data_IF_880307498487
#
_entry.id   IF_880307498487
#
_cell.length_a   1.000
_cell.length_b   1.000
_cell.length_c   1.000
_cell.angle_alpha   90.00
_cell.angle_beta   90.00
_cell.angle_gamma   90.00
#
_symmetry.space_group_name_H-M   'P 1'
#
loop_
_entity.id
_entity.type
_entity.pdbx_description
1 polymer ?
#
# COMPACT_ATOMS: atom_id res chain seq x y z
N UNK A 1 11.48 -4.62 -16.87
CA UNK A 1 11.05 -3.29 -16.31
C UNK A 1 10.82 -3.12 -14.66
N UNK A 2 10.99 -2.75 -14.32
CA UNK A 2 11.16 -2.43 -12.74
C UNK A 2 10.60 -1.43 -12.65
N UNK A 3 9.05 -1.99 -12.39
CA UNK A 3 8.25 -0.88 -11.97
C UNK A 3 7.42 -0.73 -10.38
N UNK A 4 7.74 0.00 -10.14
CA UNK A 4 7.14 0.64 -8.66
C UNK A 4 6.01 1.16 -8.23
N UNK A 5 4.97 1.01 -7.93
CA UNK A 5 3.94 1.99 -7.24
C UNK A 5 4.07 2.20 -5.39
N UNK A 6 3.59 3.61 -5.52
CA UNK A 6 3.42 4.21 -4.04
C UNK A 6 1.81 4.36 -3.83
N UNK A 7 1.14 3.74 -3.26
CA UNK A 7 -0.48 3.77 -3.09
C UNK A 7 -0.81 4.39 -1.87
N UNK A 8 -0.98 5.66 -1.71
CA UNK A 8 -1.60 6.57 -0.74
C UNK A 8 -2.73 6.01 -0.19
N UNK A 9 -3.29 6.37 1.41
CA UNK A 9 -3.96 6.53 2.19
C UNK A 9 -5.51 7.01 1.89
N UNK A 10 -6.15 7.00 2.96
CA UNK A 10 -7.11 8.00 2.83
C UNK A 10 -6.97 9.36 3.09
N UNK A 11 -7.93 10.55 2.61
CA UNK A 11 -7.54 11.85 2.77
C UNK A 11 -5.94 12.05 2.31
N UNK A 12 -5.22 11.36 1.68
CA UNK A 12 -3.79 11.53 1.26
C UNK A 12 -3.78 11.99 -0.19
N UNK A 13 -2.21 12.30 -0.51
CA UNK A 13 -1.92 12.85 -1.62
C UNK A 13 -0.59 12.04 -1.92
N UNK A 14 -0.18 11.93 -3.49
CA UNK A 14 1.08 11.44 -4.07
C UNK A 14 2.61 12.39 -3.20
N UNK A 15 2.26 13.54 -2.10
CA UNK A 15 2.98 14.43 -1.87
C UNK A 15 3.22 14.36 -0.49
N UNK A 16 2.37 13.19 0.24
CA UNK A 16 2.53 12.93 1.96
C UNK A 16 3.44 12.36 2.36
N UNK A 17 3.46 12.41 3.61
CA UNK A 17 4.64 10.95 4.43
C UNK A 17 5.71 10.44 3.56
N UNK A 18 6.06 9.28 3.03
CA UNK A 18 7.49 9.48 2.79
C UNK A 18 7.29 9.16 1.87
N UNK A 19 6.47 8.87 1.11
CA UNK A 19 6.29 8.25 -0.50
C UNK A 19 6.95 9.58 -1.52
N UNK A 20 7.23 11.06 -1.19
CA UNK A 20 8.14 11.42 -2.28
C UNK A 20 9.99 11.22 -2.33
N UNK A 21 10.07 10.31 -0.56
CA UNK A 21 11.30 10.26 -0.50
C UNK A 21 11.73 9.11 -1.08
N UNK A 22 10.52 8.13 -0.86
CA UNK A 22 10.61 6.84 -1.46
C UNK A 22 11.00 6.54 -2.71
N UNK A 23 10.33 7.70 -3.41
CA UNK A 23 10.04 7.67 -4.61
C UNK A 23 11.25 8.16 -5.70
N UNK A 24 12.10 8.88 -5.31
CA UNK A 24 13.35 9.34 -5.19
C UNK A 24 14.45 8.75 -4.66
N UNK A 25 14.57 7.65 -3.84
CA UNK A 25 15.10 6.66 -3.42
C UNK A 25 15.38 5.59 -4.71
N UNK A 26 13.92 5.25 -4.94
CA UNK A 26 13.85 3.77 -6.00
C UNK A 26 14.28 4.48 -7.00
N UNK A 27 14.22 5.67 -7.61
CA UNK A 27 14.71 6.16 -9.09
C UNK A 27 16.24 6.52 -8.90
N UNK A 28 16.94 6.63 -7.52
CA UNK A 28 18.50 6.73 -7.63
C UNK A 28 19.16 5.26 -7.47
N UNK A 29 18.35 3.78 -7.52
CA UNK A 29 18.81 2.86 -7.38
C UNK A 29 19.20 2.24 -8.64
N UNK A 30 20.51 1.81 -8.73
CA UNK A 30 21.20 1.23 -10.05
C UNK A 30 20.74 0.15 -10.18
N UNK A 31 19.83 -0.33 -10.58
CA UNK A 31 19.82 -1.97 -11.27
C UNK A 31 21.41 -2.51 -11.41
N UNK A 32 21.25 -3.63 -11.10
CA UNK A 32 22.55 -4.79 -11.75
C UNK A 32 22.21 -4.54 -13.45
N UNK A 33 20.41 -4.52 -13.82
CA UNK A 33 20.14 -4.65 -15.02
C UNK A 33 20.53 -3.04 -15.82
N UNK A 34 20.25 -3.40 -17.25
CA UNK A 34 20.43 -1.94 -17.58
C UNK A 34 19.13 -1.13 -17.85
N UNK A 35 17.71 -1.52 -17.17
CA UNK A 35 16.83 -0.80 -17.13
C UNK A 35 16.43 -0.20 -15.65
N UNK A 36 16.35 1.26 -15.98
CA UNK A 36 16.40 2.13 -14.65
C UNK A 36 14.78 1.61 -14.32
N UNK A 37 14.51 1.55 -12.87
CA UNK A 37 13.50 1.85 -12.27
C UNK A 37 13.11 2.84 -12.74
N UNK A 38 11.07 2.41 -12.52
CA UNK A 38 9.87 3.89 -12.70
C UNK A 38 9.25 3.81 -11.26
N UNK A 39 8.98 4.94 -10.42
CA UNK A 39 8.30 5.06 -9.14
C UNK A 39 7.04 5.72 -9.77
N UNK A 40 6.09 4.99 -10.03
CA UNK A 40 4.44 5.32 -9.94
C UNK A 40 3.63 6.03 -8.54
N UNK A 41 3.68 6.94 -8.48
CA UNK A 41 3.31 7.64 -7.18
C UNK A 41 1.51 8.25 -7.99
N UNK A 42 0.28 7.39 -8.09
CA UNK A 42 -0.82 7.89 -8.29
C UNK A 42 -1.43 8.76 -7.31
N UNK A 43 -2.10 9.58 -7.74
CA UNK A 43 -3.12 10.66 -7.20
C UNK A 43 -4.44 10.10 -7.24
N UNK A 44 -5.09 9.24 -6.16
CA UNK A 44 -6.50 9.12 -5.94
C UNK A 44 -7.49 9.49 -5.70
N UNK A 45 -7.95 9.93 -6.31
CA UNK A 45 -9.88 10.64 -5.63
C UNK A 45 -9.52 10.38 -4.27
N UNK A 46 -9.91 11.59 -3.48
CA UNK A 46 -9.81 11.55 -1.39
C UNK A 46 -11.59 12.43 -1.34
N UNK A 47 -11.59 12.28 -0.01
CA UNK A 47 -13.04 12.78 0.57
C UNK A 47 -14.20 12.15 -0.08
N UNK A 48 -15.12 12.29 0.66
CA UNK A 48 -16.44 11.52 0.96
C UNK A 48 -17.19 12.41 -0.51
N UNK A 49 -17.51 10.82 -1.07
CA UNK A 49 -18.52 10.96 -2.47
C UNK A 49 -17.42 10.35 -3.40
N UNK A 50 -15.76 10.57 -2.92
CA UNK A 50 -15.10 10.27 -4.36
C UNK A 50 -14.54 9.48 -3.84
N UNK A 51 -13.57 9.52 -2.57
CA UNK A 51 -12.89 7.90 -2.36
C UNK A 51 -13.55 6.92 -2.08
N UNK A 52 -13.34 5.95 -3.07
CA UNK A 52 -14.19 4.58 -2.95
C UNK A 52 -13.07 3.76 -4.22
N UNK A 53 -14.00 2.34 -3.85
CA UNK A 53 -13.12 1.55 -4.59
C UNK A 53 -13.08 1.56 -6.32
N UNK A 54 -14.37 1.70 -6.82
CA UNK A 54 -14.65 2.07 -7.94
C UNK A 54 -14.13 2.97 -8.83
N UNK A 55 -13.76 4.17 -7.96
CA UNK A 55 -12.98 5.42 -8.28
C UNK A 55 -10.89 5.32 -8.11
N UNK A 56 -11.19 4.65 -7.51
CA UNK A 56 -9.76 4.12 -7.14
C UNK A 56 -9.35 3.11 -8.14
N UNK A 57 -10.14 1.80 -8.31
CA UNK A 57 -10.35 1.13 -9.65
C UNK A 57 -9.59 1.82 -10.84
N UNK A 58 -10.13 2.86 -11.36
CA UNK A 58 -10.36 3.50 -12.69
C UNK A 58 -8.90 3.99 -12.95
N UNK A 59 -8.46 4.83 -11.88
CA UNK A 59 -6.83 5.27 -11.51
C UNK A 59 -6.07 4.16 -11.79
N UNK A 60 -6.05 2.95 -11.32
CA UNK A 60 -5.10 1.60 -11.49
C UNK A 60 -5.47 1.00 -12.83
N UNK A 61 -6.87 0.66 -13.13
CA UNK A 61 -6.73 0.39 -14.56
C UNK A 61 -5.92 0.87 -15.60
N UNK A 62 -5.84 2.48 -15.63
CA UNK A 62 -5.03 2.73 -16.64
C UNK A 62 -4.17 2.70 -16.59
N UNK A 63 -3.00 1.70 -15.78
CA UNK A 63 -1.89 1.43 -15.29
C UNK A 63 -1.75 0.22 -15.77
N UNK A 64 -2.85 -0.89 -15.12
CA UNK A 64 -3.10 -1.98 -16.30
C UNK A 64 -2.96 -2.08 -17.37
N UNK A 65 -4.34 -1.60 -18.01
CA UNK A 65 -4.28 -1.52 -19.58
C UNK A 65 -3.04 -0.83 -20.09
N UNK A 66 -2.28 -0.01 -19.73
CA UNK A 66 -0.82 0.35 -20.25
C UNK A 66 0.26 -0.33 -20.29
N UNK A 67 -0.09 -1.53 -19.97
CA UNK A 67 1.48 -2.95 -18.91
C UNK A 67 2.27 -2.11 -18.43
N UNK A 68 1.93 -1.54 -17.35
CA UNK A 68 2.56 -1.25 -16.16
C UNK A 68 3.24 -1.68 -15.02
N UNK A 69 1.59 -2.74 -14.77
CA UNK A 69 1.92 -3.46 -13.66
C UNK A 69 1.72 -4.77 -13.86
N UNK A 70 2.90 -5.17 -13.45
CA UNK A 70 3.05 -6.69 -13.79
C UNK A 70 3.61 -7.41 -13.06
N UNK A 71 4.17 -8.64 -13.40
CA UNK A 71 5.06 -9.45 -12.30
C UNK A 71 6.25 -9.17 -12.15
N UNK A 72 6.86 -8.65 -12.53
CA UNK A 72 7.97 -7.47 -11.86
C UNK A 72 7.93 -6.49 -11.14
N UNK A 73 6.42 -5.78 -11.32
CA UNK A 73 6.26 -4.96 -10.23
C UNK A 73 6.01 -4.74 -8.68
N UNK A 74 6.71 -4.53 -7.68
CA UNK A 74 6.73 -4.07 -6.52
C UNK A 74 5.70 -2.64 -6.24
N UNK A 75 4.62 -3.14 -5.42
CA UNK A 75 3.47 -1.97 -4.69
C UNK A 75 3.68 -2.03 -3.03
N UNK A 76 4.51 -0.67 -2.99
CA UNK A 76 4.37 0.19 -1.53
C UNK A 76 2.56 0.68 -1.58
N UNK A 77 2.06 0.01 -0.26
CA UNK A 77 0.35 0.69 0.23
C UNK A 77 0.48 1.01 1.54
N UNK A 78 -0.26 2.60 1.85
CA UNK A 78 -0.28 2.95 3.14
C UNK A 78 -1.76 2.76 3.55
N UNK A 79 -1.96 1.82 4.45
CA UNK A 79 -2.98 2.72 5.28
C UNK A 79 -4.26 1.85 4.78
N UNK A 80 -5.42 2.48 4.36
CA UNK A 80 -6.31 1.88 3.64
C UNK A 80 -6.42 1.02 2.09
N UNK A 81 -5.10 1.34 1.50
CA UNK A 81 -4.44 1.02 0.06
C UNK A 81 -4.23 -0.98 0.45
N UNK A 82 -3.34 -0.72 1.53
CA UNK A 82 -3.47 -2.42 1.11
C UNK A 82 -4.33 -3.23 1.02
N UNK A 83 -5.61 -2.82 1.80
CA UNK A 83 -6.98 -3.88 1.41
C UNK A 83 -7.56 -2.90 -0.30
N UNK A 84 -7.80 -1.74 -0.43
CA UNK A 84 -7.65 -1.51 -1.70
C UNK A 84 -7.04 -2.13 -2.72
N UNK A 85 -5.90 -2.53 -2.63
CA UNK A 85 -4.36 -3.29 -3.42
C UNK A 85 -4.94 -5.04 -3.59
N UNK A 86 -5.33 -5.12 -2.23
CA UNK A 86 -5.31 -6.58 -2.41
C UNK A 86 -6.93 -7.15 -3.42
N UNK A 87 -8.42 -6.27 -3.16
CA UNK A 87 -9.05 -6.36 -3.40
C UNK A 87 -9.06 -6.45 -4.97
N UNK A 88 -7.91 -5.31 -5.74
CA UNK A 88 -7.62 -4.72 -6.27
C UNK A 88 -7.15 -6.26 -7.31
N UNK A 89 -6.23 -6.58 -7.13
CA UNK A 89 -5.26 -7.93 -7.89
C UNK A 89 -6.15 -9.05 -7.67
N UNK A 90 -7.12 -9.32 -6.67
CA UNK A 90 -7.85 -10.48 -6.64
C UNK A 90 -9.24 -10.29 -7.65
N UNK A 91 -9.47 -8.86 -7.95
CA UNK A 91 -10.32 -8.54 -9.10
C UNK A 91 -10.08 -9.11 -10.46
N UNK A 92 -8.59 -8.23 -10.67
CA UNK A 92 -8.53 -8.57 -12.01
C UNK A 92 -7.07 -9.48 -12.37
N UNK A 93 -7.30 -10.62 -11.36
CA UNK A 93 -5.82 -11.85 -11.02
C UNK A 93 -4.57 -11.45 -11.44
N UNK A 94 -4.34 -10.14 -10.90
CA UNK A 94 -2.61 -9.69 -11.30
C UNK A 94 -2.21 -9.96 -10.55
N UNK A 95 -0.51 -10.36 -11.31
CA UNK A 95 0.17 -10.97 -10.66
C UNK A 95 1.30 -10.38 -10.42
N UNK A 96 2.23 -10.01 -8.96
CA UNK A 96 2.93 -9.03 -9.14
C UNK A 96 4.59 -9.83 -8.42
N UNK A 97 5.50 -8.57 -8.05
CA UNK A 97 6.77 -9.25 -7.31
C UNK A 97 6.49 -9.19 -5.69
N UNK A 98 6.47 -8.35 -5.70
CA UNK A 98 5.99 -7.81 -4.16
C UNK A 98 5.22 -6.69 -3.82
N UNK A 99 4.25 -7.09 -2.67
CA UNK A 99 3.55 -6.36 -1.39
C UNK A 99 4.19 -5.88 -0.29
N UNK A 100 4.34 -4.67 -0.55
CA UNK A 100 5.21 -3.84 0.72
C UNK A 100 3.46 -3.10 1.78
N UNK A 101 3.06 -3.42 2.57
CA UNK A 101 1.98 -3.00 3.68
C UNK A 101 2.78 -2.28 4.63
N UNK A 102 2.08 -0.83 4.69
CA UNK A 102 2.75 -0.41 6.22
C UNK A 102 1.24 0.44 6.47
N UNK A 103 0.97 0.04 8.00
CA UNK A 103 0.14 0.09 8.53
C UNK A 103 -1.29 -0.24 7.91
N UNK A 104 -1.61 -1.25 7.45
CA UNK A 104 -2.29 -1.79 6.79
C UNK A 104 -3.41 -2.37 7.50
N UNK A 105 -4.87 -2.54 6.94
CA UNK A 105 -6.27 -3.17 7.34
C UNK A 105 -7.19 -3.45 6.52
N UNK A 106 -7.93 -4.23 6.91
CA UNK A 106 -9.40 -4.64 6.39
C UNK A 106 -10.72 -4.74 6.77
N UNK A 107 -11.03 -3.90 7.93
CA UNK A 107 -11.92 -4.21 8.64
C UNK A 107 -12.65 -2.72 8.97
N UNK A 108 -13.62 -2.48 9.75
CA UNK A 108 -13.54 -1.31 10.23
C UNK A 108 -13.02 -0.96 11.45
N UNK A 109 -12.20 -0.12 11.73
CA UNK A 109 -11.41 0.41 13.22
C UNK A 109 -12.51 1.93 13.95
N UNK A 110 -13.56 2.41 13.39
CA UNK A 110 -14.28 2.98 14.41
C UNK A 110 -13.63 4.24 14.67
N UNK A 111 -13.17 5.27 14.18
CA UNK A 111 -12.36 6.27 14.72
C UNK A 111 -12.94 7.16 13.81
N UNK A 112 -13.81 7.36 13.00
CA UNK A 112 -14.52 8.26 12.72
C UNK A 112 -15.46 7.86 11.67
N UNK A 113 -16.70 8.18 11.89
CA UNK A 113 -17.91 8.29 11.11
C UNK A 113 -17.11 8.31 9.11
N UNK A 114 -16.36 9.35 9.41
CA UNK A 114 -15.93 9.47 7.84
C UNK A 114 -14.94 8.90 6.96
N UNK A 115 -13.90 8.59 8.03
CA UNK A 115 -13.19 7.32 7.77
C UNK A 115 -14.19 6.04 7.30
N UNK A 116 -14.75 5.79 8.09
CA UNK A 116 -15.64 4.31 7.69
C UNK A 116 -16.37 4.56 6.44
N UNK A 117 -16.84 5.82 6.34
CA UNK A 117 -17.32 6.13 5.13
C UNK A 117 -16.90 5.74 3.79
N UNK A 118 -15.90 6.45 4.00
CA UNK A 118 -14.87 6.42 2.77
C UNK A 118 -14.16 5.36 2.49
N UNK A 119 -14.02 4.53 3.58
CA UNK A 119 -12.80 3.02 3.54
C UNK A 119 -13.92 2.38 3.32
N UNK A 120 -15.65 1.70 3.42
CA UNK A 120 -16.42 0.71 3.71
C UNK A 120 -16.28 -0.02 2.22
N UNK A 121 -15.89 0.56 0.78
CA UNK A 121 -15.67 -0.40 -0.05
C UNK A 121 -14.33 -0.95 -0.53
N UNK A 122 -13.68 -0.31 0.03
CA UNK A 122 -12.20 -0.72 0.12
C UNK A 122 -11.79 -2.49 0.26
N UNK A 123 -12.93 -2.84 1.19
CA UNK A 123 -12.59 -3.82 2.07
C UNK A 123 -13.11 -5.39 1.13
N UNK A 124 -12.04 -6.41 1.64
CA UNK A 124 -12.82 -7.20 0.84
C UNK A 124 -12.77 -9.03 1.92
N UNK A 125 -13.45 -9.84 1.18
CA UNK A 125 -13.79 -10.88 2.66
C UNK A 125 -12.44 -11.87 2.36
N UNK A 126 -11.93 -11.95 1.46
CA UNK A 126 -11.37 -13.42 0.62
C UNK A 126 -9.90 -12.72 0.57
N UNK A 127 -9.49 -11.64 1.58
CA UNK A 127 -8.12 -10.64 1.12
C UNK A 127 -6.80 -11.85 1.48
N UNK A 128 -6.64 -13.21 2.12
CA UNK A 128 -5.69 -13.93 2.31
C UNK A 128 -5.08 -14.56 1.17
N UNK A 129 -6.11 -14.52 0.23
CA UNK A 129 -5.95 -15.31 -1.15
C UNK A 129 -5.15 -14.00 -2.31
N UNK A 130 -4.78 -12.88 -1.78
CA UNK A 130 -3.56 -12.38 -2.21
C UNK A 130 -1.71 -12.88 -2.30
N UNK A 131 -1.65 -13.75 -1.48
CA UNK A 131 -0.83 -14.36 -1.13
C UNK A 131 -0.44 -15.26 -2.37
N UNK A 132 -1.77 -15.88 -3.16
CA UNK A 132 -1.44 -16.62 -4.25
C UNK A 132 -1.08 -15.38 -6.11
N UNK A 133 -1.24 -14.46 -5.20
CA UNK A 133 -0.89 -12.99 -6.38
C UNK A 133 0.57 -12.26 -6.04
N UNK A 134 1.19 -12.35 -5.74
CA UNK A 134 2.63 -12.25 -4.83
C UNK A 134 3.82 -12.76 -4.64
N UNK A 135 4.79 -12.79 -5.12
CA UNK A 135 6.11 -13.79 -4.67
C UNK A 135 6.47 -13.55 -3.40
N UNK A 136 5.89 -12.42 -2.81
CA UNK A 136 6.53 -11.60 -1.49
C UNK A 136 6.01 -10.56 -0.76
N UNK A 137 5.28 -10.94 0.13
CA UNK A 137 4.71 -10.03 0.79
C UNK A 137 4.98 -9.97 2.09
N UNK A 138 5.17 -8.19 3.04
CA UNK A 138 5.42 -7.90 3.85
C UNK A 138 4.78 -6.58 4.57
N UNK A 139 4.64 -6.58 5.84
CA UNK A 139 3.57 -6.12 6.38
C UNK A 139 4.20 -5.46 7.78
N UNK A 140 4.56 -4.28 7.53
CA UNK A 140 4.85 -2.86 8.23
C UNK A 140 4.06 -2.50 8.84
N UNK A 141 3.52 -2.52 10.38
CA UNK A 141 2.82 -1.72 11.47
C UNK A 141 3.34 -1.42 12.83
N UNK A 142 2.41 -0.67 13.27
CA UNK A 142 3.08 0.23 15.16
C UNK A 142 2.24 -1.06 16.17
N UNK A 143 2.63 -0.61 17.17
CA UNK A 143 2.22 -1.19 18.21
C UNK A 143 1.73 -0.20 18.91
N UNK A 144 1.85 1.21 18.32
CA UNK A 144 0.75 2.45 19.48
C UNK A 144 0.31 3.06 18.18
N UNK A 145 0.01 2.33 17.24
CA UNK A 145 -1.23 3.24 16.14
C UNK A 145 -2.17 4.07 16.50
N UNK A 146 -2.74 5.54 16.29
CA UNK A 146 -3.49 6.25 16.97
C UNK A 146 -4.96 6.29 16.40
N UNK A 147 -4.77 5.44 14.76
CA UNK A 147 -5.97 5.22 14.45
C UNK A 147 -6.62 3.91 13.77
N UNK A 148 -5.80 3.00 13.80
CA UNK A 148 -5.61 1.73 13.68
C UNK A 148 -5.44 0.63 14.73
N UNK A 149 -6.25 -0.03 15.53
CA UNK A 149 -6.13 -0.89 16.65
C UNK A 149 -5.05 -2.10 16.03
N UNK A 150 -4.17 -1.69 16.75
CA UNK A 150 -3.22 -3.12 16.62
C UNK A 150 -3.51 -4.35 16.21
N UNK A 151 -4.36 -4.70 16.79
CA UNK A 151 -5.26 -6.10 16.72
C UNK A 151 -6.03 -6.24 15.28
N UNK A 152 -5.97 -4.77 14.33
CA UNK A 152 -6.57 -5.49 13.26
C UNK A 152 -5.16 -4.78 12.34
N UNK A 153 -3.97 -4.47 12.30
CA UNK A 153 -3.12 -4.69 11.62
C UNK A 153 -2.62 -5.66 11.67
N UNK A 154 -2.71 -6.17 12.75
CA UNK A 154 -1.71 -7.91 13.25
C UNK A 154 -2.54 -8.39 12.87
N UNK A 155 -3.93 -8.77 12.76
CA UNK A 155 -4.93 -9.78 12.24
C UNK A 155 -5.12 -9.44 10.28
N UNK A 156 -5.07 -8.86 9.99
CA UNK A 156 -4.58 -8.60 8.56
C UNK A 156 -3.14 -8.74 7.70
N UNK A 157 -2.46 -8.45 8.80
CA UNK A 157 -0.92 -9.10 8.36
C UNK A 157 -0.87 -10.52 8.35
N UNK A 158 -0.99 -11.10 9.50
CA UNK A 158 -0.91 -12.73 9.62
C UNK A 158 -2.15 -13.33 8.59
N UNK A 159 -3.22 -12.65 7.71
CA UNK A 159 -4.01 -13.39 6.88
C UNK A 159 -2.81 -13.09 5.55
N UNK A 160 -2.48 -11.87 4.95
CA UNK A 160 -1.63 -11.90 4.02
C UNK A 160 -0.69 -12.20 4.18
N UNK A 161 0.26 -12.16 4.90
CA UNK A 161 1.89 -12.24 4.93
C UNK A 161 2.30 -13.30 6.04
N UNK A 162 3.60 -13.80 5.43
CA UNK A 162 4.47 -14.31 6.34
C UNK A 162 5.38 -13.84 7.32
N UNK A 163 5.69 -12.10 7.00
CA UNK A 163 6.58 -11.29 7.04
C UNK A 163 6.19 -10.26 7.72
N UNK A 164 5.66 -10.32 9.03
CA UNK A 164 5.71 -8.94 10.02
C UNK A 164 6.53 -8.23 10.33
N UNK A 165 6.49 -7.25 10.48
CA UNK A 165 7.91 -5.92 11.39
C UNK A 165 6.46 -4.84 12.17
N UNK A 166 7.48 -5.30 13.33
CA UNK A 166 6.44 -4.78 14.38
C UNK A 166 7.38 -3.57 14.89
N UNK A 167 6.63 -2.12 14.38
CA UNK A 167 7.43 -1.01 14.61
C UNK A 167 6.98 -0.48 16.36
N UNK A 168 8.36 -0.78 17.48
CA UNK A 168 7.62 0.15 18.50
C UNK A 168 8.03 1.28 18.51
N UNK A 169 6.46 2.27 19.13
CA UNK A 169 6.13 2.96 19.54
C UNK A 169 6.17 4.28 17.70
N UNK A 170 5.63 3.54 16.85
CA UNK A 170 6.18 4.01 15.56
C UNK A 170 4.85 4.82 14.97
N UNK A 171 3.81 4.68 16.01
CA UNK A 171 2.35 5.60 15.41
C UNK A 171 1.53 4.82 14.41
N UNK A 172 1.57 5.82 13.47
CA UNK A 172 0.43 5.44 11.61
C UNK A 172 1.84 5.45 10.98
N UNK A 173 2.90 5.33 11.51
CA UNK A 173 3.54 5.53 10.02
C UNK A 173 4.15 6.06 8.82
N UNK A 174 3.49 7.42 9.26
CA UNK A 174 3.64 8.69 8.56
C UNK A 174 4.04 10.13 9.35
N UNK A 175 3.99 11.42 8.31
CA UNK A 175 4.60 11.94 8.66
C UNK A 175 3.96 12.46 9.95
N UNK A 176 2.72 12.57 10.23
CA UNK A 176 2.79 12.87 11.87
C UNK A 176 3.02 12.25 12.72
N UNK A 177 3.77 10.96 12.17
CA UNK A 177 4.41 10.06 13.90
C UNK A 177 5.75 10.48 13.42
N UNK A 178 6.65 11.08 12.29
CA UNK A 178 7.78 11.37 12.07
C UNK A 178 8.49 10.54 10.80
N UNK A 179 7.28 9.99 10.13
CA UNK A 179 7.90 9.32 8.77
C UNK A 179 8.01 10.32 7.32
N UNK A 180 8.43 11.05 7.35
CA UNK A 180 8.83 11.66 5.98
C UNK A 180 9.88 10.99 4.99
N UNK A 181 10.83 10.40 6.01
CA UNK A 181 11.64 9.30 5.10
C UNK A 181 11.23 8.01 6.00
N UNK A 182 11.49 6.68 5.06
CA UNK A 182 11.39 5.41 6.09
C UNK A 182 12.38 4.58 5.47
N UNK A 183 13.48 4.85 6.14
CA UNK A 183 14.76 3.91 5.22
C UNK A 183 14.76 2.61 5.36
N UNK A 184 13.94 2.19 6.10
CA UNK A 184 13.62 0.63 6.71
C UNK A 184 13.03 -0.29 5.48
N UNK A 185 12.37 0.58 4.37
CA UNK A 185 11.41 0.49 3.32
C UNK A 185 12.56 -0.24 2.02
N UNK A 186 13.64 0.54 1.85
CA UNK A 186 14.75 0.45 1.25
C UNK A 186 15.09 -0.90 1.06
N UNK A 187 15.07 -1.66 1.72
CA UNK A 187 14.96 -3.39 1.95
C UNK A 187 14.18 -3.65 1.22
N UNK A 188 13.58 -3.20 0.59
CA UNK A 188 12.54 -4.07 -0.56
C UNK A 188 12.50 -3.15 -1.98
N UNK A 189 13.99 -2.58 -2.07
CA UNK A 189 13.55 -2.46 -3.40
C UNK A 189 14.53 -3.28 -4.40
N UNK A 190 14.49 -3.72 -5.49
CA UNK A 190 15.24 -5.08 -5.82
C UNK A 190 14.57 -6.06 -6.38
#
# INVERSE_FOLDING_TARGET
MLNYFIVHGSFSSPYANWFPWLASEIEKTKPETMEEPICYVPQFPTGVGKQNYDNWKKVMLSYLDAGLITKQTTIFAHSIAPAFVCKFLLEHNVNVKRLVFVSGFNNYFGVSKEYDEVNKTMFTESVEKVKDLAEDIVCLYSNNDPYVAYSAEDEFAKKVSNKQIVIDGGGHLNAGSGYTEFPKLLEFIG
#
